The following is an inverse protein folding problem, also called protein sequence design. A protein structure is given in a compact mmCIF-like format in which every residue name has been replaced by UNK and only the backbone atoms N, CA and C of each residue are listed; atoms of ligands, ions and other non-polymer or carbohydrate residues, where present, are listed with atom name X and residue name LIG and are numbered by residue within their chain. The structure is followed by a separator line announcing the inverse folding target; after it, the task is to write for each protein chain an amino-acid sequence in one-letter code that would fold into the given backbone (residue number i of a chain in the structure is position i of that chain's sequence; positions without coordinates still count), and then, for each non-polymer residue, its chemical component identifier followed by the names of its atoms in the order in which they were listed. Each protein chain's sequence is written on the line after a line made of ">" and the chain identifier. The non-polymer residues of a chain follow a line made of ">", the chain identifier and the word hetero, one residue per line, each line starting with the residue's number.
data_IF_276672718771
#
_entry.id   IF_276672718771
#
_cell.length_a   1.000
_cell.length_b   1.000
_cell.length_c   1.000
_cell.angle_alpha   90.00
_cell.angle_beta   90.00
_cell.angle_gamma   90.00
#
_symmetry.space_group_name_H-M   'P 1'
#
loop_
_entity.id
_entity.type
_entity.pdbx_description
1 polymer ?
#
# COMPACT_ATOMS: atom_id res chain seq x y z
N UNK A 1 -32.35 -10.27 22.92
CA UNK A 1 -31.63 -9.25 21.24
C UNK A 1 -30.89 -8.41 22.10
N UNK A 2 -29.54 -8.71 22.37
CA UNK A 2 -28.71 -7.37 23.14
C UNK A 2 -28.40 -6.49 21.70
N UNK A 3 -28.79 -4.77 22.35
CA UNK A 3 -27.90 -4.17 21.29
C UNK A 3 -26.11 -4.07 21.68
N UNK A 4 -25.79 -4.75 20.98
CA UNK A 4 -24.43 -4.78 20.85
C UNK A 4 -23.65 -2.60 21.31
N UNK A 5 -23.39 -2.62 22.25
CA UNK A 5 -22.95 -1.30 22.73
C UNK A 5 -22.17 -0.60 21.62
N UNK A 6 -22.31 0.63 21.29
CA UNK A 6 -21.34 1.07 20.20
C UNK A 6 -19.97 1.37 21.32
N UNK A 7 -19.13 0.99 20.06
CA UNK A 7 -17.54 0.53 20.40
C UNK A 7 -17.04 1.95 21.11
N UNK A 8 -17.90 2.95 20.19
CA UNK A 8 -17.36 4.46 20.93
C UNK A 8 -17.67 4.66 22.69
N UNK A 9 -18.41 4.10 23.05
CA UNK A 9 -18.78 3.81 24.47
C UNK A 9 -17.83 3.31 25.92
N UNK A 10 -16.88 2.06 24.52
CA UNK A 10 -15.72 1.75 25.40
C UNK A 10 -14.25 2.14 25.24
N UNK A 11 -14.07 3.10 24.06
CA UNK A 11 -12.99 3.77 24.23
C UNK A 11 -12.84 5.03 24.73
N UNK A 12 -11.51 5.42 25.04
CA UNK A 12 -11.43 6.77 25.95
C UNK A 12 -11.43 7.70 25.47
N UNK A 13 -11.53 9.29 25.95
CA UNK A 13 -11.32 10.27 24.92
C UNK A 13 -10.07 10.12 24.30
N UNK A 14 -8.94 9.77 24.38
CA UNK A 14 -7.89 10.06 24.07
C UNK A 14 -7.90 8.99 22.54
N UNK A 15 -8.15 7.96 22.63
CA UNK A 15 -8.25 6.70 21.78
C UNK A 15 -9.21 7.85 21.18
N UNK A 16 -10.24 8.47 21.06
CA UNK A 16 -11.32 9.03 19.88
C UNK A 16 -10.39 10.03 19.33
N UNK A 17 -9.53 11.12 19.70
CA UNK A 17 -8.97 11.65 19.08
C UNK A 17 -7.80 11.70 18.53
N UNK A 18 -6.99 10.41 19.26
CA UNK A 18 -6.40 9.33 18.40
C UNK A 18 -6.94 9.69 17.26
N UNK A 19 -8.07 8.87 17.04
CA UNK A 19 -8.55 7.98 15.59
C UNK A 19 -9.19 8.77 14.42
N UNK A 20 -9.25 10.22 15.33
CA UNK A 20 -9.79 11.29 14.53
C UNK A 20 -9.42 12.24 13.82
N UNK A 21 -8.02 12.06 14.51
CA UNK A 21 -6.55 12.70 13.46
C UNK A 21 -6.20 11.83 12.59
N UNK A 22 -6.46 10.41 12.48
CA UNK A 22 -6.52 9.29 11.54
C UNK A 22 -7.13 9.61 10.30
N UNK A 23 -8.34 9.93 10.90
CA UNK A 23 -9.52 10.38 9.63
C UNK A 23 -9.30 11.61 8.85
N UNK A 24 -9.04 12.37 10.11
CA UNK A 24 -8.23 13.83 9.09
C UNK A 24 -7.42 13.69 8.11
N UNK A 25 -5.93 12.78 8.16
CA UNK A 25 -5.42 12.32 7.14
C UNK A 25 -5.83 11.74 6.36
N UNK A 26 -6.86 10.76 6.17
CA UNK A 26 -7.43 10.18 5.25
C UNK A 26 -8.30 10.82 4.25
N UNK A 27 -9.18 11.90 5.17
CA UNK A 27 -9.66 13.03 4.45
C UNK A 27 -9.17 13.57 3.14
N UNK A 28 -7.72 13.97 3.58
CA UNK A 28 -6.75 15.25 3.59
C UNK A 28 -6.46 14.28 2.11
N UNK A 29 -5.55 12.97 1.92
CA UNK A 29 -5.69 12.27 1.26
C UNK A 29 -6.65 11.88 -0.33
N UNK A 30 -8.00 12.07 0.23
CA UNK A 30 -8.90 11.63 -0.26
C UNK A 30 -8.99 12.95 -1.00
N UNK A 31 -8.98 14.12 -0.57
CA UNK A 31 -9.26 15.49 -1.20
C UNK A 31 -8.33 15.93 -2.41
N UNK A 32 -6.32 15.29 -1.94
CA UNK A 32 -5.58 15.03 -2.70
C UNK A 32 -5.76 14.49 -3.82
N UNK A 33 -6.62 13.23 -3.83
CA UNK A 33 -7.03 12.31 -5.09
C UNK A 33 -8.02 13.05 -5.68
N UNK A 34 -9.40 13.93 -5.10
CA UNK A 34 -10.15 14.41 -6.21
C UNK A 34 -9.64 15.78 -7.11
N UNK A 35 -8.58 16.52 -6.39
CA UNK A 35 -7.54 17.76 -6.80
C UNK A 35 -7.07 16.63 -7.99
N UNK A 36 -6.45 15.74 -7.91
CA UNK A 36 -5.44 15.10 -8.63
C UNK A 36 -6.39 14.28 -10.20
N UNK A 37 -7.77 14.14 -9.92
CA UNK A 37 -8.23 13.55 -10.99
C UNK A 37 -9.68 14.77 -11.71
N UNK A 38 -9.50 16.20 -11.50
CA UNK A 38 -10.24 16.98 -11.13
C UNK A 38 -9.84 17.50 -13.05
N UNK A 39 -10.93 17.28 -13.51
CA UNK A 39 -10.64 17.98 -15.37
C UNK A 39 -9.76 19.14 -15.04
N UNK A 40 -10.35 19.99 -14.65
CA UNK A 40 -9.65 21.55 -14.85
C UNK A 40 -8.74 21.95 -13.99
N UNK A 41 -8.16 20.75 -12.78
CA UNK A 41 -6.90 21.33 -11.96
C UNK A 41 -5.72 20.21 -12.31
N UNK A 42 -6.17 19.56 -13.77
CA UNK A 42 -5.30 18.95 -14.60
C UNK A 42 -4.19 19.21 -15.19
N UNK A 43 -3.57 19.90 -14.40
CA UNK A 43 -1.94 20.59 -14.85
C UNK A 43 -0.80 19.44 -15.87
N UNK A 44 -0.72 19.09 -16.50
CA UNK A 44 0.31 18.50 -17.19
C UNK A 44 1.13 17.84 -15.84
N UNK A 45 1.23 16.87 -15.92
CA UNK A 45 1.41 16.11 -14.78
C UNK A 45 2.98 15.59 -15.02
N UNK A 46 4.12 14.76 -14.20
CA UNK A 46 3.82 13.54 -13.44
C UNK A 46 4.74 13.11 -12.75
N UNK A 47 5.69 13.96 -11.36
CA UNK A 47 6.53 14.12 -10.46
C UNK A 47 6.48 14.27 -9.05
N UNK A 48 5.39 15.35 -9.48
CA UNK A 48 4.83 15.70 -7.90
C UNK A 48 4.10 14.55 -7.28
N UNK A 49 4.31 14.27 -6.14
CA UNK A 49 3.71 13.12 -5.46
C UNK A 49 2.40 14.24 -4.44
N UNK A 50 1.56 12.86 -3.90
CA UNK A 50 0.66 13.81 -3.07
C UNK A 50 0.97 12.03 -1.60
N UNK A 51 0.82 13.24 -0.43
CA UNK A 51 1.04 12.20 0.84
C UNK A 51 0.05 11.29 1.01
N UNK A 52 0.12 10.21 1.09
CA UNK A 52 -0.84 9.03 1.91
C UNK A 52 -0.62 8.75 2.94
N UNK A 53 0.09 8.59 3.38
CA UNK A 53 0.03 8.54 5.11
C UNK A 53 1.37 8.37 6.01
N UNK A 54 1.72 8.39 7.11
CA UNK A 54 2.61 7.49 7.62
C UNK A 54 2.71 6.57 7.68
N UNK A 55 4.23 5.95 7.41
CA UNK A 55 4.61 4.54 7.33
C UNK A 55 3.62 3.67 8.28
N UNK A 56 2.20 3.23 8.07
CA UNK A 56 2.17 2.10 9.51
C UNK A 56 3.05 1.23 10.14
N UNK A 57 2.51 1.11 11.55
CA UNK A 57 3.11 0.09 12.40
C UNK A 57 3.60 -1.19 11.56
N UNK A 58 2.37 -1.63 11.41
CA UNK A 58 3.22 -3.16 10.77
C UNK A 58 3.57 -3.16 9.73
N UNK A 59 4.17 -2.44 8.59
CA UNK A 59 4.99 -2.10 7.37
C UNK A 59 6.09 -1.59 8.16
N UNK A 60 6.26 -0.83 9.09
CA UNK A 60 7.79 -0.96 9.80
C UNK A 60 8.33 -2.33 10.43
N UNK A 61 7.23 -2.95 11.40
CA UNK A 61 7.57 -4.22 11.26
C UNK A 61 8.27 -5.05 10.47
N UNK A 62 7.48 -4.99 9.64
CA UNK A 62 8.36 -6.27 8.71
C UNK A 62 9.48 -5.06 7.77
N UNK A 63 10.38 -4.01 8.15
CA UNK A 63 11.50 -3.13 7.85
C UNK A 63 11.41 -2.08 7.19
N UNK A 64 10.09 -1.43 6.72
CA UNK A 64 10.36 -0.05 6.31
C UNK A 64 10.35 1.08 7.33
N UNK A 65 11.45 1.67 7.25
CA UNK A 65 11.37 2.94 7.40
C UNK A 65 10.70 3.74 7.97
N UNK A 66 10.47 4.29 9.14
CA UNK A 66 9.30 5.50 9.42
C UNK A 66 9.49 6.72 8.50
N UNK A 67 9.05 6.65 7.71
CA UNK A 67 9.19 7.90 6.16
C UNK A 67 7.75 7.70 5.90
N UNK A 68 7.30 9.18 5.98
CA UNK A 68 5.98 9.55 4.80
C UNK A 68 5.97 8.59 3.90
N UNK A 69 5.10 8.29 3.04
CA UNK A 69 4.36 7.12 2.11
C UNK A 69 3.62 8.34 0.96
N UNK A 70 4.45 8.21 -0.04
CA UNK A 70 3.91 9.03 -1.49
C UNK A 70 3.23 8.09 -2.30
N UNK A 71 2.34 8.84 -3.16
CA UNK A 71 2.05 8.21 -4.27
C UNK A 71 2.18 9.08 -5.52
N UNK A 72 3.18 9.15 -7.14
CA UNK A 72 2.90 10.04 -7.21
C UNK A 72 1.27 10.17 -8.40
N UNK A 73 1.29 11.94 -8.89
CA UNK A 73 -0.68 11.76 -9.66
C UNK A 73 -0.16 11.16 -11.53
N UNK A 74 1.16 10.79 -11.39
CA UNK A 74 0.71 9.90 -12.42
C UNK A 74 0.40 7.90 -11.90
N UNK A 75 1.02 7.78 -11.24
CA UNK A 75 0.34 6.57 -10.48
C UNK A 75 -1.40 6.62 -10.31
N UNK A 76 -1.87 8.02 -9.44
CA UNK A 76 -3.05 8.03 -8.98
C UNK A 76 -4.00 7.62 -10.68
N UNK A 77 -3.41 8.65 -11.65
CA UNK A 77 -4.59 8.62 -13.39
C UNK A 77 -4.33 7.50 -13.40
N UNK A 78 -3.28 6.73 -13.62
CA UNK A 78 -2.79 5.68 -14.21
C UNK A 78 -3.73 4.13 -13.33
N UNK A 79 -3.90 4.43 -12.16
CA UNK A 79 -4.48 3.60 -11.27
C UNK A 79 -6.63 3.74 -11.86
N UNK A 80 -6.54 4.99 -11.59
CA UNK A 80 -8.02 5.09 -12.40
C UNK A 80 -8.31 5.20 -13.97
N UNK A 81 -7.35 4.67 -14.25
CA UNK A 81 -7.56 4.68 -15.99
C UNK A 81 -7.96 3.63 -16.48
N UNK A 82 -9.10 3.35 -17.08
CA UNK A 82 -9.54 2.03 -18.10
C UNK A 82 -8.47 0.99 -18.18
N UNK A 83 -9.11 -0.03 -18.19
CA UNK A 83 -7.64 -1.24 -18.14
C UNK A 83 -7.66 -1.25 -19.79
N UNK A 84 -6.42 -0.68 -20.75
CA UNK A 84 -6.30 -1.02 -22.09
C UNK A 84 -5.38 -1.68 -22.34
N UNK A 85 -5.16 -2.49 -23.68
CA UNK A 85 -4.36 -3.93 -23.86
C UNK A 85 -3.43 -3.44 -24.61
N UNK A 86 -3.16 -1.97 -24.53
CA UNK A 86 -1.58 -1.28 -24.76
C UNK A 86 -0.75 -0.93 -23.94
N UNK A 87 -1.58 -0.96 -22.44
CA UNK A 87 -1.08 0.06 -21.66
C UNK A 87 -1.37 -0.97 -20.30
N UNK A 88 -0.45 -1.62 -19.34
CA UNK A 88 -0.30 -2.29 -18.69
C UNK A 88 -0.38 -1.68 -17.15
N UNK A 89 -0.22 -0.47 -16.96
CA UNK A 89 0.18 0.73 -16.01
C UNK A 89 -2.05 1.21 -15.66
N UNK A 90 -2.43 0.54 -16.75
CA UNK A 90 -4.10 1.13 -16.00
C UNK A 90 -4.41 -0.11 -15.61
N UNK A 91 -5.68 0.45 -14.39
CA UNK A 91 -5.81 -0.39 -13.64
C UNK A 91 -7.47 -0.67 -13.20
N UNK A 92 -8.34 0.78 -13.69
CA UNK A 92 -9.72 0.99 -14.19
C UNK A 92 -10.08 0.79 -12.45
N UNK A 93 -9.30 1.54 -11.71
CA UNK A 93 -10.02 1.60 -10.10
C UNK A 93 -11.03 2.42 -10.12
N UNK A 94 -12.20 2.38 -9.57
CA UNK A 94 -12.51 3.70 -9.31
C UNK A 94 -11.79 5.17 -7.84
N UNK A 95 -12.22 6.25 -7.97
CA UNK A 95 -11.42 7.43 -7.29
C UNK A 95 -11.41 6.72 -5.86
N UNK A 96 -13.04 6.25 -5.75
CA UNK A 96 -13.77 5.51 -3.98
C UNK A 96 -12.84 4.22 -3.35
N UNK A 97 -12.30 3.74 -4.41
CA UNK A 97 -11.27 2.85 -3.99
C UNK A 97 -10.11 3.04 -3.88
N UNK A 98 -9.18 4.01 -4.57
CA UNK A 98 -7.87 4.80 -4.16
C UNK A 98 -8.01 5.27 -2.69
N UNK A 99 -9.17 6.19 -2.32
CA UNK A 99 -9.20 7.14 -1.36
C UNK A 99 -9.00 6.02 -0.10
N UNK A 100 -9.60 4.18 -0.24
CA UNK A 100 -9.36 4.00 0.90
C UNK A 100 -7.82 3.38 1.29
N UNK A 101 -6.74 3.62 0.39
CA UNK A 101 -5.41 3.46 0.66
C UNK A 101 -4.84 3.70 2.34
N UNK A 102 -5.01 4.84 2.44
CA UNK A 102 -4.37 5.01 3.67
C UNK A 102 -5.27 4.19 4.72
N UNK A 103 -6.29 4.14 5.01
CA UNK A 103 -6.65 3.11 6.08
C UNK A 103 -6.84 2.25 6.05
N UNK A 104 -6.54 1.48 4.57
CA UNK A 104 -6.42 -0.13 4.71
C UNK A 104 -4.83 -0.26 4.68
N UNK A 105 -3.82 0.41 4.37
CA UNK A 105 -2.35 -0.19 4.73
C UNK A 105 -1.88 0.00 6.02
N UNK A 106 -3.42 0.71 7.14
CA UNK A 106 -2.84 0.52 8.52
C UNK A 106 -2.91 -0.76 9.18
N UNK A 107 -3.64 -1.85 8.55
CA UNK A 107 -4.33 -3.01 8.53
C UNK A 107 -4.53 -3.87 7.32
N UNK A 108 -3.33 -4.34 6.28
CA UNK A 108 -3.11 -5.00 5.69
C UNK A 108 -3.87 -6.56 5.95
N UNK A 109 -4.04 -7.18 4.77
CA UNK A 109 -4.51 -8.73 5.12
C UNK A 109 -3.45 -9.71 4.93
N UNK A 110 -2.67 -9.46 4.12
CA UNK A 110 -0.91 -9.82 3.84
C UNK A 110 -0.20 -8.89 3.19
N UNK A 111 1.35 -9.35 4.03
CA UNK A 111 2.43 -8.83 3.31
C UNK A 111 3.50 -9.87 2.64
N UNK A 112 3.75 -9.58 1.52
CA UNK A 112 4.80 -10.04 1.01
C UNK A 112 6.15 -9.65 0.23
N UNK A 113 7.28 -10.11 -0.27
CA UNK A 113 8.24 -10.03 -0.58
C UNK A 113 7.67 -9.62 -2.26
N UNK A 114 8.39 -8.49 -3.05
CA UNK A 114 8.06 -8.38 -4.41
C UNK A 114 8.67 -9.50 -5.30
N UNK A 115 7.97 -10.17 -5.95
CA UNK A 115 8.41 -10.60 -7.13
C UNK A 115 9.47 -10.06 -8.36
N UNK A 116 8.99 -9.09 -8.68
CA UNK A 116 9.97 -8.37 -10.01
C UNK A 116 10.72 -7.22 -9.54
N UNK A 117 10.76 -6.31 -7.95
CA UNK A 117 11.35 -5.57 -7.60
C UNK A 117 12.28 -5.87 -5.84
N UNK A 118 13.29 -5.81 -6.32
CA UNK A 118 13.83 -6.39 -5.05
C UNK A 118 13.81 -5.30 -3.60
N UNK A 119 13.63 -5.43 -2.06
CA UNK A 119 13.40 -4.92 -1.17
C UNK A 119 11.59 -3.92 -1.43
N UNK A 120 11.31 -4.95 -1.95
CA UNK A 120 9.88 -3.96 -2.34
C UNK A 120 8.74 -4.95 -1.48
N UNK A 121 7.63 -4.00 -0.82
CA UNK A 121 6.67 -4.84 -0.13
C UNK A 121 5.57 -4.97 -1.43
N UNK A 122 4.28 -6.18 -1.29
CA UNK A 122 3.58 -5.74 -1.84
C UNK A 122 2.67 -6.17 -0.51
N UNK A 123 1.60 -5.07 -0.49
CA UNK A 123 0.30 -5.52 0.60
C UNK A 123 -1.11 -5.84 -0.12
N UNK A 124 -1.63 -6.98 0.09
CA UNK A 124 -2.84 -7.17 -0.37
C UNK A 124 -3.84 -6.19 1.49
N UNK A 125 -5.48 -5.83 0.37
CA UNK A 125 -5.92 -5.13 1.40
C UNK A 125 -7.12 -5.97 1.70
N UNK A 126 -8.14 -5.29 2.13
CA UNK A 126 -9.18 -5.76 2.99
C UNK A 126 -10.73 -5.55 1.83
N UNK A 127 -10.18 -5.08 0.46
CA UNK A 127 -11.37 -5.07 -0.25
C UNK A 127 -11.26 -5.45 -1.64
N UNK A 128 -11.78 -5.34 -2.23
CA UNK A 128 -11.87 -6.14 -4.11
C UNK A 128 -12.33 -5.28 -5.26
N UNK A 129 -11.69 -4.83 -6.05
CA UNK A 129 -11.90 -4.10 -7.40
C UNK A 129 -13.65 -4.16 -7.28
N UNK A 130 -13.91 -3.27 -8.58
CA UNK A 130 -15.48 -3.61 -9.06
C UNK A 130 -15.82 -5.08 -9.79
N UNK A 131 -14.43 -5.52 -10.61
CA UNK A 131 -14.67 -7.22 -10.83
C UNK A 131 -14.19 -8.07 -9.82
N UNK A 132 -14.34 -7.88 -8.53
CA UNK A 132 -14.04 -8.66 -7.17
C UNK A 132 -12.88 -9.23 -7.08
N UNK A 133 -11.96 -8.64 -7.63
CA UNK A 133 -10.42 -8.76 -7.43
C UNK A 133 -9.62 -8.47 -6.43
N UNK A 134 -9.09 -9.38 -5.50
CA UNK A 134 -8.58 -8.54 -4.05
C UNK A 134 -7.74 -7.64 -4.58
N UNK A 135 -7.57 -6.77 -3.69
CA UNK A 135 -6.23 -5.32 -4.23
C UNK A 135 -5.01 -5.45 -3.66
N UNK A 136 -4.47 -5.41 -4.32
CA UNK A 136 -2.53 -5.27 -3.93
C UNK A 136 -1.80 -4.30 -4.29
N UNK A 137 -1.39 -3.38 -3.43
CA UNK A 137 -0.45 -1.96 -3.39
C UNK A 137 0.70 -2.40 -3.75
N UNK A 138 1.45 -1.94 -4.33
CA UNK A 138 3.34 -2.14 -4.95
C UNK A 138 3.83 -0.98 -4.08
N UNK A 139 4.90 -1.26 -2.85
CA UNK A 139 5.89 -0.23 -1.60
C UNK A 139 7.18 -0.40 -1.98
N UNK A 140 7.36 0.77 -3.03
CA UNK A 140 9.12 0.57 -2.75
C UNK A 140 9.38 1.67 -1.31
N UNK A 141 10.11 0.79 -0.69
CA UNK A 141 10.87 1.43 0.51
C UNK A 141 11.99 2.53 0.29
N UNK A 142 12.07 3.12 1.01
CA UNK A 142 13.19 4.23 0.71
C UNK A 142 13.88 5.05 -0.53
N UNK A 143 12.69 4.88 -0.89
CA UNK A 143 12.37 6.03 -2.43
C UNK A 143 12.94 7.38 -2.28
N UNK A 144 12.98 8.38 -3.26
CA UNK A 144 12.50 9.68 -3.34
C UNK A 144 11.23 10.37 -3.82
N UNK A 145 10.23 11.30 -3.09
CA UNK A 145 9.01 11.67 -3.61
C UNK A 145 9.69 12.98 -4.44
N UNK A 146 8.90 13.84 -4.61
CA UNK A 146 8.82 15.49 -5.00
C UNK A 146 7.57 15.81 -4.71
N UNK A 147 7.33 16.23 -3.01
CA UNK A 147 6.48 16.69 -2.60
C UNK A 147 6.85 17.96 -1.99
N UNK A 148 5.61 19.01 -2.63
CA UNK A 148 5.58 20.35 -2.61
C UNK A 148 6.59 21.38 -2.74
N UNK A 149 7.37 20.71 -3.95
CA UNK A 149 8.39 21.29 -4.88
C UNK A 149 9.77 20.76 -4.45
N UNK A 150 9.61 19.89 -3.43
CA UNK A 150 11.14 19.39 -2.35
C UNK A 150 11.33 18.17 -2.53
N UNK A 151 12.77 16.88 -2.35
CA UNK A 151 12.64 16.20 -2.72
C UNK A 151 12.66 15.46 -1.23
N UNK A 152 12.08 14.37 -0.68
CA UNK A 152 11.68 14.03 0.57
C UNK A 152 11.96 12.50 0.32
N UNK A 153 12.56 11.94 1.59
CA UNK A 153 12.45 10.49 1.58
C UNK A 153 11.63 9.99 1.86
N UNK A 154 10.79 8.86 1.38
CA UNK A 154 9.40 7.98 1.18
C UNK A 154 9.43 6.86 1.10
N UNK A 155 8.48 5.52 1.65
CA UNK A 155 7.87 4.39 1.52
C UNK A 155 7.24 4.86 -0.06
N UNK A 156 7.68 4.61 -1.09
CA UNK A 156 6.87 4.88 -2.00
C UNK A 156 5.74 4.09 -2.92
N UNK A 157 4.97 4.31 -2.85
CA UNK A 157 3.48 3.53 -3.67
C UNK A 157 3.23 3.70 -4.98
N UNK A 158 4.35 2.22 -5.35
CA UNK A 158 4.40 2.67 -6.85
C UNK A 158 3.03 2.10 -7.93
N UNK A 159 1.72 1.34 -7.32
CA UNK A 159 1.10 1.05 -7.73
C UNK A 159 -0.12 0.16 -6.76
N UNK A 160 -1.54 0.95 -7.49
CA UNK A 160 -3.10 -0.01 -6.75
C UNK A 160 -3.69 -0.51 -7.95
N UNK A 161 -3.86 -2.36 -7.83
CA UNK A 161 -4.94 -2.46 -8.34
C UNK A 161 -5.30 -3.57 -8.36
N UNK A 162 -6.27 -4.39 -9.02
CA UNK A 162 -7.02 -6.07 -8.69
C UNK A 162 -6.49 -6.80 -8.84
N UNK A 163 -5.85 -7.70 -8.56
CA UNK A 163 -5.39 -8.96 -8.52
C UNK A 163 -5.82 -10.29 -9.25
N UNK A 164 -5.59 -10.52 -10.81
CA UNK A 164 -5.75 -11.25 -11.84
C UNK A 164 -5.11 -12.48 -11.21
N UNK A 165 -5.39 -13.91 -10.95
CA UNK A 165 -5.49 -15.28 -10.60
C UNK A 165 -4.70 -15.49 -9.20
N UNK A 166 -5.41 -14.20 -8.40
CA UNK A 166 -5.22 -14.44 -6.86
C UNK A 166 -4.40 -15.47 -6.28
N UNK A 167 -5.28 -16.65 -6.29
CA UNK A 167 -5.06 -17.80 -5.52
C UNK A 167 -3.61 -18.07 -6.44
N UNK A 168 -3.36 -18.48 -7.83
CA UNK A 168 -2.21 -18.94 -7.82
C UNK A 168 -0.90 -17.42 -7.70
N UNK A 169 -1.02 -16.40 -7.53
CA UNK A 169 -0.15 -15.65 -6.58
C UNK A 169 0.09 -15.44 -5.21
N UNK A 170 -0.65 -15.93 -4.47
CA UNK A 170 -0.53 -16.73 -3.35
C UNK A 170 0.58 -18.02 -2.90
N UNK A 171 0.15 -18.70 -3.66
CA UNK A 171 0.65 -20.27 -3.47
C UNK A 171 1.93 -20.28 -4.42
N UNK A 172 2.21 -19.03 -4.84
CA UNK A 172 3.84 -18.68 -5.46
C UNK A 172 4.47 -18.04 -4.58
N UNK A 173 3.75 -16.94 -3.39
CA UNK A 173 4.51 -16.19 -2.32
C UNK A 173 4.75 -17.36 -1.53
N UNK A 174 3.82 -18.64 -1.46
CA UNK A 174 4.25 -19.72 -0.52
C UNK A 174 5.08 -20.44 -0.78
N UNK A 175 5.22 -20.92 -2.31
CA UNK A 175 6.42 -21.66 -2.44
C UNK A 175 7.81 -21.05 -2.86
N UNK A 176 7.89 -20.03 -3.14
CA UNK A 176 8.94 -18.97 -3.00
C UNK A 176 9.11 -18.45 -1.68
N UNK A 177 8.73 -18.82 -0.41
CA UNK A 177 8.80 -18.87 0.78
C UNK A 177 9.06 -17.40 0.86
N UNK A 178 8.36 -16.45 0.12
CA UNK A 178 7.84 -14.64 0.40
C UNK A 178 6.69 -13.76 1.02
N UNK A 179 6.30 -15.03 1.51
CA UNK A 179 5.49 -14.34 3.08
C UNK A 179 6.26 -13.33 4.12
N UNK A 180 5.30 -12.73 4.48
CA UNK A 180 5.81 -11.62 5.42
C UNK A 180 4.94 -11.53 6.66
N UNK A 181 3.56 -11.59 6.05
CA UNK A 181 2.71 -11.64 7.47
C UNK A 181 1.19 -11.74 6.18
N UNK A 182 0.73 -12.26 7.70
CA UNK A 182 -0.95 -12.36 7.09
C UNK A 182 -1.80 -12.62 8.64
N UNK A 183 -3.16 -12.10 7.99
CA UNK A 183 -4.06 -11.74 9.53
C UNK A 183 -4.87 -13.36 8.96
N UNK A 184 -5.02 -14.09 9.90
CA UNK A 184 -6.27 -15.05 9.51
C UNK A 184 -7.30 -14.89 9.68
N UNK A 185 -7.98 -13.87 10.43
CA UNK A 185 -9.43 -13.87 10.50
C UNK A 185 -9.76 -12.99 9.27
N UNK A 186 -9.36 -11.92 9.10
CA UNK A 186 -9.17 -11.21 7.36
C UNK A 186 -8.70 -11.96 6.27
N UNK A 187 -7.99 -12.85 6.28
CA UNK A 187 -7.64 -13.76 4.81
C UNK A 187 -8.89 -14.94 5.15
N UNK A 188 -9.46 -15.27 6.04
CA UNK A 188 -10.66 -16.45 6.22
C UNK A 188 -11.89 -15.64 5.40
N UNK A 189 -12.27 -14.78 6.38
CA UNK A 189 -13.29 -13.98 5.76
C UNK A 189 -13.50 -13.82 4.57
N UNK A 190 -12.29 -12.78 3.75
CA UNK A 190 -12.27 -13.03 2.93
C UNK A 190 -12.24 -13.87 1.18
N UNK A 191 -12.04 -14.86 1.97
CA UNK A 191 -12.11 -15.92 1.04
C UNK A 191 -10.32 -16.03 0.12
N UNK A 192 -9.06 -15.43 0.87
CA UNK A 192 -8.05 -15.06 0.21
C UNK A 192 -6.84 -16.57 0.00
N UNK A 193 -7.45 -17.34 1.40
CA UNK A 193 -6.34 -18.56 1.43
C UNK A 193 -7.39 -19.81 1.39
N UNK A 194 -6.81 -20.79 0.72
CA UNK A 194 -7.59 -21.98 0.76
C UNK A 194 -7.15 -23.15 1.64
N UNK A 195 -7.57 -24.61 1.58
CA UNK A 195 -7.44 -25.21 2.45
C UNK A 195 -5.78 -25.73 2.56
N UNK A 196 -5.33 -25.90 1.43
CA UNK A 196 -4.34 -26.47 0.94
C UNK A 196 -2.95 -25.45 1.31
N UNK A 197 -3.25 -24.28 1.02
CA UNK A 197 -2.61 -23.31 1.16
C UNK A 197 -2.34 -23.00 2.90
N UNK A 198 -3.34 -23.14 3.43
CA UNK A 198 -3.50 -22.89 4.74
C UNK A 198 -2.33 -23.77 5.49
N UNK A 199 -2.28 -25.08 5.27
CA UNK A 199 -1.40 -25.80 5.58
C UNK A 199 -0.05 -25.92 5.23
N UNK A 200 0.65 -24.74 4.26
CA UNK A 200 1.86 -24.53 4.11
C UNK A 200 2.13 -22.80 5.33
N UNK A 201 1.27 -21.77 5.27
CA UNK A 201 1.85 -21.01 6.46
C UNK A 201 2.05 -21.41 8.58
N UNK A 202 3.05 -21.06 8.06
CA UNK A 202 3.95 -21.68 9.21
C UNK A 202 3.29 -20.82 11.26
N UNK A 203 2.72 -19.76 10.04
CA UNK A 203 1.93 -19.33 11.69
C UNK A 203 1.57 -17.65 10.92
N UNK A 204 0.47 -17.14 11.48
CA UNK A 204 -0.59 -16.43 11.30
C UNK A 204 -0.23 -15.29 12.65
N UNK A 205 -0.83 -13.96 12.17
CA UNK A 205 -0.66 -12.73 13.09
C UNK A 205 0.60 -12.14 13.81
N UNK A 206 1.34 -12.36 13.43
CA UNK A 206 2.56 -12.24 13.45
C UNK A 206 3.65 -11.58 12.26
N UNK A 207 5.05 -11.04 12.39
CA UNK A 207 5.85 -10.90 11.19
C UNK A 207 6.14 -12.63 10.87
N UNK A 208 6.68 -12.71 10.07
CA UNK A 208 7.25 -14.30 9.56
C UNK A 208 8.85 -13.77 9.73
N UNK A 209 8.97 -12.82 8.80
CA UNK A 209 10.35 -12.04 8.54
C UNK A 209 9.88 -10.91 8.15
N UNK A 210 11.13 -10.43 8.06
CA UNK A 210 11.76 -8.73 7.48
C UNK A 210 12.65 -9.03 6.52
N UNK A 211 11.69 -7.74 5.57
CA UNK A 211 12.69 -7.44 3.91
C UNK A 211 13.66 -7.39 3.93
N UNK A 212 14.88 -7.96 3.59
CA UNK A 212 16.45 -7.55 3.48
C UNK A 212 16.36 -6.10 3.14
N UNK A 213 17.31 -5.34 3.73
CA UNK A 213 17.61 -4.03 2.91
C UNK A 213 19.06 -4.17 2.91
N UNK A 214 19.40 -3.78 1.32
CA UNK A 214 20.78 -3.31 1.83
C UNK A 214 21.20 -1.86 1.79
N UNK A 215 22.40 -1.86 2.80
CA UNK A 215 22.90 -0.90 3.30
C UNK A 215 23.45 -0.16 2.29
N UNK A 216 23.19 0.99 1.71
CA UNK A 216 23.47 2.24 0.78
C UNK A 216 24.45 2.40 1.46
N UNK A 217 25.94 1.70 0.46
CA UNK A 217 26.92 2.01 0.68
C UNK A 217 26.87 3.79 0.09
N UNK A 218 27.27 4.64 0.83
CA UNK A 218 27.18 6.31 0.11
C UNK A 218 27.66 6.45 -1.33
N UNK A 219 27.10 6.55 -2.18
CA UNK A 219 27.15 6.92 -3.32
C UNK A 219 27.93 8.41 -3.50
N UNK A 220 29.22 8.53 -2.85
CA UNK A 220 29.84 9.96 -3.31
C UNK A 220 30.55 10.02 -4.61
N UNK A 221 29.36 10.38 -5.59
CA UNK A 221 29.56 10.73 -6.84
C UNK A 221 30.87 11.94 -6.66
N UNK A 222 32.20 10.99 -6.91
CA UNK A 222 33.42 11.38 -7.97
C UNK A 222 32.83 12.64 -8.84
N UNK A 223 32.82 13.84 -8.36
CA UNK A 223 33.12 14.93 -9.73
C UNK A 223 34.35 14.98 -10.29
N UNK A 224 34.08 13.82 -11.25
CA UNK A 224 35.13 14.20 -12.43
C UNK A 224 35.22 14.97 -13.04
N UNK A 225 36.23 15.95 -12.78
CA UNK A 225 36.86 17.30 -13.24
C UNK A 225 37.30 16.69 -14.68
N UNK A 226 37.02 17.04 -16.05
CA UNK A 226 38.35 17.07 -16.94
C UNK A 226 37.50 18.00 -18.31
N UNK A 227 37.98 19.40 -18.15
CA UNK A 227 38.50 19.40 -19.26
C UNK A 227 38.01 19.39 -20.65
#
# INVERSE_FOLDING_TARGET
>A
IGRTESMINQASTEQILAYGKKCESYLNFGNSVDRVLHPLERASPRREAVLVCTTPGILREVGLKDLPMHITQKHIINCTHEKAENNSEYHGLSKEEIKKLPEALENPVILTESFTQKESVVAVLDFRDKDGKPIIVAIHPNGQAVYELKKVESNFVQSMYGRNKFENFIQRVLDEKKLLYINRTKSKYLGYIDSGQEKQIASYDKILKKISQIEEKGHKLKRSKHL
#
